data_IF_235999746610
#
_entry.id   IF_235999746610
#
_cell.length_a   1.000
_cell.length_b   1.000
_cell.length_c   1.000
_cell.angle_alpha   90.00
_cell.angle_beta   90.00
_cell.angle_gamma   90.00
#
_symmetry.space_group_name_H-M   'P 1'
#
loop_
_entity.id
_entity.type
_entity.pdbx_description
1 polymer ?
#
# COMPACT_ATOMS: atom_id res chain seq x y z
N UNK A 1 23.26 -1.45 -8.64
CA UNK A 1 21.45 -1.28 -9.02
C UNK A 1 20.71 0.17 -8.43
N UNK A 2 20.99 0.84 -7.82
CA UNK A 2 20.68 2.00 -7.06
C UNK A 2 20.16 2.96 -8.28
N UNK A 3 20.97 3.12 -8.43
CA UNK A 3 20.91 4.25 -10.22
C UNK A 3 19.74 3.97 -11.18
N UNK A 4 19.22 3.05 -11.39
CA UNK A 4 17.99 2.77 -11.67
C UNK A 4 16.75 2.90 -11.05
N UNK A 5 16.54 3.03 -9.81
CA UNK A 5 15.45 2.83 -9.16
C UNK A 5 15.21 4.77 -9.15
N UNK A 6 16.42 5.81 -8.83
CA UNK A 6 16.47 6.84 -8.88
C UNK A 6 15.99 7.51 -9.98
N UNK A 7 16.33 7.05 -11.09
CA UNK A 7 15.79 7.34 -12.16
C UNK A 7 14.24 7.62 -12.56
N UNK A 8 13.59 6.04 -12.10
CA UNK A 8 12.17 6.04 -11.89
C UNK A 8 11.00 7.16 -11.09
N UNK A 9 11.57 7.18 -9.81
CA UNK A 9 11.91 8.27 -8.89
C UNK A 9 11.86 9.66 -9.56
N UNK A 10 12.91 10.46 -10.15
CA UNK A 10 12.92 11.50 -11.38
C UNK A 10 12.23 11.54 -11.75
N UNK A 11 11.34 9.77 -12.86
CA UNK A 11 10.91 10.43 -13.90
C UNK A 11 9.38 10.81 -13.38
N UNK A 12 9.06 10.10 -12.51
CA UNK A 12 7.79 10.64 -11.77
C UNK A 12 7.75 11.65 -11.11
N UNK A 13 8.86 12.77 -11.12
CA UNK A 13 8.93 13.63 -10.34
C UNK A 13 8.47 14.92 -11.47
N UNK A 14 9.22 14.73 -12.90
CA UNK A 14 9.39 15.20 -14.00
C UNK A 14 8.36 14.77 -14.70
N UNK A 15 7.40 14.19 -14.65
CA UNK A 15 5.98 13.56 -15.51
C UNK A 15 5.00 14.70 -14.58
N UNK A 16 5.03 15.32 -13.09
CA UNK A 16 4.13 15.75 -12.45
C UNK A 16 4.65 16.99 -12.83
N UNK A 17 5.84 17.53 -12.87
CA UNK A 17 6.43 19.08 -13.10
C UNK A 17 5.62 19.34 -14.54
N UNK A 18 5.98 18.15 -15.75
CA UNK A 18 5.31 18.60 -17.01
C UNK A 18 3.90 19.15 -16.76
N UNK A 19 3.32 17.92 -16.34
CA UNK A 19 1.87 18.70 -16.30
C UNK A 19 1.12 19.88 -15.90
N UNK A 20 2.05 20.12 -14.63
CA UNK A 20 2.08 21.29 -14.18
C UNK A 20 2.34 22.66 -15.23
N UNK A 21 3.24 22.36 -16.29
CA UNK A 21 3.57 23.44 -17.10
C UNK A 21 2.83 23.63 -18.48
N UNK A 22 2.29 22.38 -18.56
CA UNK A 22 1.27 22.64 -19.92
C UNK A 22 0.01 23.06 -19.21
N UNK A 23 -0.43 23.15 -18.36
CA UNK A 23 -1.68 23.86 -17.37
C UNK A 23 -1.16 25.40 -17.65
N UNK A 24 -0.38 25.67 -16.82
CA UNK A 24 0.25 27.00 -17.05
C UNK A 24 0.22 28.06 -18.22
N UNK A 25 0.88 27.00 -19.50
CA UNK A 25 0.51 27.64 -21.20
C UNK A 25 -0.29 28.40 -21.66
N UNK A 26 -1.75 26.98 -21.18
CA UNK A 26 -2.83 27.26 -21.59
C UNK A 26 -3.59 28.48 -21.24
N UNK A 27 -3.17 29.04 -19.44
CA UNK A 27 -3.40 30.29 -19.10
C UNK A 27 -3.17 31.72 -19.65
N UNK A 28 -2.25 31.92 -20.62
CA UNK A 28 -1.46 32.70 -20.96
C UNK A 28 -2.30 33.12 -22.45
N UNK A 29 -3.16 32.39 -23.11
CA UNK A 29 -3.47 32.78 -24.50
C UNK A 29 -4.76 33.08 -24.31
N UNK A 30 -5.69 33.96 -23.34
CA UNK A 30 -6.69 34.63 -23.52
C UNK A 30 -7.32 35.40 -21.99
N UNK A 31 -6.55 36.58 -22.43
CA UNK A 31 -6.79 38.18 -21.64
C UNK A 31 -7.54 38.61 -22.81
N UNK A 32 -8.96 38.49 -22.00
CA UNK A 32 -10.23 39.74 -22.38
C UNK A 32 -11.36 39.01 -21.53
N UNK A 33 -11.35 38.82 -20.31
CA UNK A 33 -13.24 39.02 -19.83
C UNK A 33 -12.51 39.03 -18.12
N UNK A 34 -12.29 40.30 -17.87
CA UNK A 34 -12.61 40.57 -16.28
C UNK A 34 -14.20 40.33 -15.98
N UNK A 35 -14.02 39.24 -15.26
CA UNK A 35 -15.11 38.09 -14.55
C UNK A 35 -14.42 37.55 -13.13
N UNK A 36 -14.64 38.07 -11.85
CA UNK A 36 -14.58 37.52 -11.08
C UNK A 36 -14.06 36.35 -10.93
N UNK A 37 -12.97 35.70 -11.55
CA UNK A 37 -12.31 34.45 -11.05
C UNK A 37 -12.44 33.93 -8.96
N UNK A 38 -13.57 33.47 -9.15
CA UNK A 38 -13.97 33.14 -7.78
C UNK A 38 -12.60 32.31 -7.39
N UNK A 39 -12.11 32.38 -6.36
CA UNK A 39 -10.58 32.15 -6.03
C UNK A 39 -11.10 30.64 -5.45
N UNK A 40 -11.21 29.09 -6.29
CA UNK A 40 -11.43 28.24 -5.33
C UNK A 40 -10.29 27.81 -4.23
N UNK A 41 -11.12 27.76 -3.15
CA UNK A 41 -10.44 27.60 -1.81
C UNK A 41 -9.23 26.51 -1.62
N UNK A 42 -8.48 26.45 -1.01
CA UNK A 42 -7.22 26.03 -1.15
C UNK A 42 -7.43 24.60 -0.31
N UNK A 43 -8.85 24.83 0.84
CA UNK A 43 -8.81 23.61 1.64
C UNK A 43 -10.49 23.35 1.24
N UNK A 44 -10.80 21.65 0.90
CA UNK A 44 -12.19 21.40 0.30
C UNK A 44 -12.67 20.41 1.10
N UNK A 45 -12.38 20.35 2.28
CA UNK A 45 -12.99 18.90 2.77
C UNK A 45 -12.10 18.04 3.26
N UNK A 46 -12.34 17.04 4.14
CA UNK A 46 -11.73 16.29 4.52
C UNK A 46 -12.72 14.43 4.05
N UNK A 47 -11.90 13.17 3.92
CA UNK A 47 -12.57 12.19 4.20
C UNK A 47 -11.93 11.45 5.23
N UNK A 48 -12.36 10.21 5.52
CA UNK A 48 -11.13 9.46 6.07
C UNK A 48 -12.25 8.04 6.58
N UNK A 49 -12.13 6.85 6.49
CA UNK A 49 -12.60 5.60 6.58
C UNK A 49 -11.58 4.26 6.96
N UNK A 50 -11.97 3.03 6.88
CA UNK A 50 -11.99 2.18 7.04
C UNK A 50 -12.09 1.11 5.41
N UNK A 51 -10.97 -0.01 5.12
CA UNK A 51 -10.99 -1.02 4.72
C UNK A 51 -10.61 -2.39 4.46
N UNK A 52 -11.23 -2.70 3.87
CA UNK A 52 -10.99 -4.15 4.18
C UNK A 52 -9.41 -4.18 2.82
N UNK A 53 -8.52 -5.44 2.69
CA UNK A 53 -7.54 -5.59 1.73
C UNK A 53 -7.60 -7.07 1.44
N UNK A 54 -7.69 -7.56 0.29
CA UNK A 54 -6.87 -8.57 0.01
C UNK A 54 -5.55 -8.53 -0.89
N UNK A 55 -4.74 -9.60 -0.80
CA UNK A 55 -3.14 -9.32 -1.65
C UNK A 55 -2.54 -10.43 -1.79
N UNK A 56 -1.54 -10.66 -2.09
CA UNK A 56 -0.70 -11.24 -3.00
C UNK A 56 1.12 -11.03 -2.46
N UNK A 57 1.06 -11.83 -1.77
CA UNK A 57 2.63 -11.17 -1.12
C UNK A 57 3.37 -12.20 -1.94
N UNK A 58 4.78 -11.69 -2.49
CA UNK A 58 5.71 -12.89 -3.39
C UNK A 58 6.55 -12.69 -2.25
N UNK A 59 7.24 -13.57 -1.86
CA UNK A 59 8.65 -14.44 -1.13
C UNK A 59 9.26 -13.82 -2.39
N UNK A 60 10.44 -12.94 -2.03
CA UNK A 60 11.82 -12.84 -2.82
C UNK A 60 13.21 -13.61 -2.30
N UNK A 61 13.17 -13.27 -1.15
CA UNK A 61 13.94 -13.95 -0.50
C UNK A 61 13.47 -14.81 0.96
N UNK A 62 14.37 -16.17 1.42
CA UNK A 62 14.06 -17.58 2.16
C UNK A 62 14.62 -16.55 3.26
N UNK A 63 13.12 -16.79 4.14
CA UNK A 63 13.01 -15.99 5.49
C UNK A 63 13.59 -16.91 6.66
N UNK A 64 13.91 -17.71 6.35
CA UNK A 64 14.34 -19.43 7.28
C UNK A 64 15.46 -19.88 6.70
N UNK A 65 15.85 -20.40 7.22
CA UNK A 65 17.11 -21.72 6.85
C UNK A 65 16.77 -22.57 8.08
N UNK A 66 15.89 -23.68 7.74
CA UNK A 66 16.00 -24.71 8.63
C UNK A 66 16.94 -25.36 9.00
N UNK A 67 17.11 -26.15 9.76
CA UNK A 67 17.85 -27.17 10.40
C UNK A 67 18.59 -28.06 9.61
N UNK A 68 17.94 -28.60 8.18
CA UNK A 68 17.74 -29.23 6.81
C UNK A 68 18.90 -28.30 6.08
N UNK A 69 19.14 -27.07 6.09
CA UNK A 69 19.44 -26.38 5.20
C UNK A 69 18.86 -26.01 4.44
N UNK A 70 17.65 -25.87 3.99
CA UNK A 70 16.03 -25.42 3.25
C UNK A 70 15.93 -24.22 3.44
N UNK A 71 15.63 -23.36 2.77
CA UNK A 71 15.29 -21.60 2.48
C UNK A 71 13.95 -21.43 2.49
N UNK A 72 12.69 -21.70 3.47
CA UNK A 72 11.83 -21.22 3.27
C UNK A 72 11.68 -19.91 2.85
N UNK A 73 10.66 -19.22 1.87
CA UNK A 73 10.10 -18.39 1.33
C UNK A 73 8.40 -17.93 1.72
N UNK A 74 7.95 -17.69 2.32
CA UNK A 74 6.54 -17.12 2.88
C UNK A 74 6.12 -16.91 1.81
N UNK A 75 5.37 -17.14 0.83
CA UNK A 75 4.56 -16.41 -0.28
C UNK A 75 3.03 -16.94 -0.21
N UNK A 76 2.27 -16.12 -0.62
CA UNK A 76 0.43 -15.93 -0.79
C UNK A 76 -0.17 -15.37 -0.27
N UNK A 77 -1.98 -16.06 -0.41
CA UNK A 77 -3.33 -14.58 -0.27
C UNK A 77 -2.78 -14.50 0.91
N UNK A 78 -2.31 -12.81 1.38
CA UNK A 78 -2.77 -12.22 2.64
C UNK A 78 -4.02 -11.23 2.62
N UNK A 79 -4.86 -11.09 3.72
CA UNK A 79 -5.76 -10.32 3.78
C UNK A 79 -5.63 -9.12 5.01
N UNK A 80 -6.88 -8.37 5.26
CA UNK A 80 -6.07 -7.62 6.53
C UNK A 80 -7.29 -6.43 5.93
N UNK A 81 -6.73 -5.54 7.28
CA UNK A 81 -7.69 -4.51 7.26
C UNK A 81 -7.14 -3.33 8.14
N UNK A 82 -7.38 -2.22 7.58
CA UNK A 82 -6.42 -0.97 7.80
C UNK A 82 -7.71 0.30 7.33
N UNK A 83 -6.95 1.40 7.41
CA UNK A 83 -7.53 2.87 7.26
C UNK A 83 -7.05 3.86 6.25
N UNK A 84 -7.71 5.10 5.74
CA UNK A 84 -6.65 6.19 5.33
C UNK A 84 -7.70 7.93 5.93
N UNK A 85 -6.95 8.97 6.11
CA UNK A 85 -7.84 10.19 6.42
C UNK A 85 -7.00 11.12 5.32
N UNK A 86 -7.75 11.59 4.56
CA UNK A 86 -7.07 12.73 3.02
C UNK A 86 -7.86 13.40 3.64
N UNK A 87 -6.94 15.02 3.34
CA UNK A 87 -7.12 16.27 3.15
C UNK A 87 -7.51 16.69 1.76
N UNK A 88 -8.60 17.03 1.21
CA UNK A 88 -9.40 17.58 -0.64
C UNK A 88 -7.95 19.09 -0.23
N UNK A 89 -7.25 19.11 -0.92
CA UNK A 89 -6.50 20.55 -1.22
C UNK A 89 -7.09 21.01 -2.67
N UNK A 90 -7.30 21.67 -3.15
CA UNK A 90 -7.38 22.38 -4.11
C UNK A 90 -8.32 21.39 -4.96
N UNK A 91 -8.26 21.45 -6.13
CA UNK A 91 -9.30 20.81 -7.23
C UNK A 91 -9.42 19.09 -7.26
N UNK A 92 -7.88 19.41 -7.21
CA UNK A 92 -7.51 17.87 -7.97
C UNK A 92 -6.51 16.67 -6.71
N UNK A 93 -5.94 18.08 -6.00
CA UNK A 93 -4.90 17.46 -4.67
C UNK A 93 -5.83 16.60 -3.92
N UNK A 94 -5.38 15.34 -3.29
CA UNK A 94 -5.59 15.11 -2.08
C UNK A 94 -4.52 14.55 -1.14
N UNK A 95 -4.25 14.88 0.09
CA UNK A 95 -2.71 14.17 0.49
C UNK A 95 -3.22 13.99 2.05
N UNK A 96 -2.89 12.89 2.54
CA UNK A 96 -3.48 12.30 4.00
C UNK A 96 -2.26 11.48 4.91
N UNK A 97 -2.98 10.64 5.30
CA UNK A 97 -2.13 9.23 5.76
C UNK A 97 -2.71 8.23 5.81
N UNK A 98 -2.56 7.12 5.55
CA UNK A 98 -2.91 5.74 5.38
C UNK A 98 -2.07 4.69 6.60
N UNK A 99 -2.70 3.53 7.26
CA UNK A 99 -2.13 2.19 8.11
C UNK A 99 -2.94 1.18 7.58
N UNK A 100 -2.61 -0.12 7.81
CA UNK A 100 -2.68 -1.49 6.91
C UNK A 100 -2.04 -2.50 8.05
N UNK A 101 -2.83 -3.32 8.30
CA UNK A 101 -2.48 -4.57 8.98
C UNK A 101 -3.20 -6.21 7.81
N UNK A 102 -1.74 -6.45 7.41
CA UNK A 102 -2.39 -7.72 6.41
C UNK A 102 -1.76 -8.87 7.64
N UNK A 103 -2.16 -10.12 7.16
CA UNK A 103 -2.07 -11.34 7.75
C UNK A 103 -2.61 -12.06 6.86
N UNK A 104 -1.31 -13.20 6.59
CA UNK A 104 -1.48 -14.63 5.86
C UNK A 104 -1.07 -15.76 7.15
N UNK A 105 -2.13 -16.77 7.01
CA UNK A 105 -2.05 -17.68 7.86
C UNK A 105 -1.05 -19.44 6.94
N UNK A 106 -0.71 -20.24 7.10
CA UNK A 106 0.05 -20.90 6.65
C UNK A 106 -1.49 -21.82 6.48
N UNK A 107 -1.16 -22.47 5.23
CA UNK A 107 -2.15 -23.20 4.50
C UNK A 107 -2.67 -22.54 3.30
N UNK A 108 -2.55 -21.10 2.78
CA UNK A 108 -2.41 -20.39 1.74
C UNK A 108 -1.43 -20.45 0.69
N UNK A 109 -0.17 -21.15 1.35
CA UNK A 109 1.31 -21.10 0.74
C UNK A 109 1.40 -22.70 -0.01
N UNK A 110 2.30 -22.74 -0.91
CA UNK A 110 2.84 -23.87 -2.10
C UNK A 110 3.92 -24.39 -0.81
N UNK A 111 4.04 -24.30 0.45
CA UNK A 111 5.40 -24.73 1.58
C UNK A 111 3.77 -25.10 2.31
N UNK A 112 3.12 -26.21 1.92
CA UNK A 112 2.31 -27.54 2.87
C UNK A 112 2.90 -28.16 3.34
N UNK A 113 4.13 -28.62 2.88
CA UNK A 113 4.53 -30.33 3.10
C UNK A 113 5.85 -29.28 4.45
N UNK A 114 6.00 -28.36 5.05
CA UNK A 114 7.07 -28.15 5.52
C UNK A 114 6.33 -27.04 7.34
N UNK A 115 5.11 -26.21 6.80
CA UNK A 115 4.73 -25.48 8.10
C UNK A 115 3.05 -25.75 8.36
N UNK A 116 3.23 -26.00 10.00
CA UNK A 116 2.65 -26.50 10.30
C UNK A 116 1.32 -25.78 10.58
N UNK A 117 0.05 -25.84 11.10
CA UNK A 117 -1.11 -25.02 11.58
C UNK A 117 -0.50 -24.32 12.95
N UNK A 118 -0.78 -22.69 12.91
CA UNK A 118 -0.11 -21.95 13.59
C UNK A 118 0.87 -21.24 13.21
N UNK A 119 1.44 -21.69 12.16
CA UNK A 119 2.81 -20.23 11.05
C UNK A 119 1.55 -18.93 10.53
N UNK A 120 2.33 -18.26 10.90
CA UNK A 120 1.79 -16.64 9.90
C UNK A 120 2.94 -15.47 9.80
N UNK A 121 2.13 -14.94 8.61
CA UNK A 121 3.09 -14.06 8.63
C UNK A 121 1.98 -12.32 8.44
N UNK A 122 2.47 -11.77 9.47
CA UNK A 122 1.68 -10.26 9.61
C UNK A 122 2.59 -8.80 9.27
N UNK A 123 2.05 -8.21 8.20
CA UNK A 123 2.37 -6.76 7.99
C UNK A 123 1.48 -5.90 8.29
N UNK A 124 2.21 -5.05 9.27
CA UNK A 124 1.97 -3.86 9.94
C UNK A 124 3.28 -2.73 8.93
N UNK A 125 2.05 -1.47 8.44
CA UNK A 125 2.08 -0.59 7.51
C UNK A 125 1.83 0.65 7.65
N UNK A 126 2.56 1.67 7.64
CA UNK A 126 1.69 3.08 7.89
C UNK A 126 2.41 4.28 7.28
N UNK A 127 2.34 5.26 6.47
CA UNK A 127 2.38 6.34 6.07
C UNK A 127 1.50 7.32 5.13
N UNK A 128 2.40 8.31 4.56
CA UNK A 128 1.84 9.83 4.14
C UNK A 128 1.40 9.01 2.52
N UNK A 129 0.40 9.39 2.07
CA UNK A 129 -0.31 9.30 0.88
C UNK A 129 -0.50 10.60 -0.05
N UNK A 130 -0.37 10.73 -1.30
CA UNK A 130 -0.82 11.78 -2.48
C UNK A 130 -1.42 11.55 -3.55
N UNK A 131 -2.70 11.92 -4.25
CA UNK A 131 -3.43 11.54 -5.18
C UNK A 131 -4.00 12.87 -5.67
N UNK A 132 -4.32 12.48 -6.95
CA UNK A 132 -4.66 13.49 -8.07
C UNK A 132 -5.93 13.03 -8.17
N UNK A 133 -7.64 13.23 -8.31
CA UNK A 133 -8.63 12.83 -7.95
C UNK A 133 -9.46 13.31 -8.73
N UNK A 134 -10.47 13.25 -9.78
CA UNK A 134 -10.94 13.65 -10.54
C UNK A 134 -12.46 13.35 -9.69
N UNK A 135 -13.20 14.70 -9.34
CA UNK A 135 -14.76 14.66 -9.06
C UNK A 135 -15.25 14.73 -10.49
N UNK A 136 -15.94 13.72 -10.53
CA UNK A 136 -17.07 13.55 -11.41
C UNK A 136 -18.22 13.56 -10.40
N UNK A 137 -19.58 13.46 -11.28
CA UNK A 137 -21.00 13.92 -10.31
C UNK A 137 -21.21 12.51 -9.19
N UNK A 138 -21.44 11.44 -9.32
CA UNK A 138 -21.24 10.55 -8.88
C UNK A 138 -19.68 9.00 -8.85
N UNK A 139 -18.74 9.48 -9.37
CA UNK A 139 -17.76 8.96 -9.55
C UNK A 139 -16.32 9.53 -9.41
N UNK A 140 -15.57 9.30 -8.32
CA UNK A 140 -14.10 10.09 -8.18
C UNK A 140 -12.81 9.23 -8.45
N UNK A 141 -12.25 8.69 -9.95
CA UNK A 141 -11.21 8.63 -10.27
C UNK A 141 -10.09 9.13 -9.43
N UNK A 142 -9.07 8.29 -9.05
CA UNK A 142 -7.49 8.59 -8.35
C UNK A 142 -6.83 7.79 -8.75
N UNK A 143 -5.77 8.67 -8.70
CA UNK A 143 -4.21 7.96 -8.79
C UNK A 143 -3.04 8.64 -8.06
N UNK A 144 -2.58 7.98 -7.31
CA UNK A 144 -0.89 8.52 -6.39
C UNK A 144 -0.64 7.50 -5.89
N UNK A 145 0.39 7.89 -5.11
CA UNK A 145 1.15 6.75 -4.32
C UNK A 145 1.41 7.14 -3.04
N UNK A 146 1.22 6.05 -2.35
CA UNK A 146 1.82 6.62 -0.55
C UNK A 146 3.30 6.00 -0.72
N UNK A 147 3.87 6.66 0.76
CA UNK A 147 5.10 6.17 1.20
C UNK A 147 5.11 6.06 2.54
N UNK A 148 5.89 5.30 3.23
CA UNK A 148 5.62 5.49 4.53
C UNK A 148 6.83 3.85 5.02
N UNK A 149 6.83 3.50 6.37
CA UNK A 149 7.73 2.06 6.65
C UNK A 149 6.43 0.93 7.79
N UNK A 150 6.98 0.17 7.87
CA UNK A 150 6.23 -0.85 8.45
C UNK A 150 7.28 -1.95 9.05
N UNK A 151 6.67 -2.90 10.04
CA UNK A 151 7.14 -3.69 10.64
C UNK A 151 6.63 -5.54 9.64
N UNK A 152 7.46 -6.40 9.41
CA UNK A 152 6.77 -7.81 8.83
C UNK A 152 7.41 -8.45 10.29
N UNK A 153 6.15 -9.73 10.90
CA UNK A 153 6.71 -10.71 11.68
C UNK A 153 6.02 -12.02 11.32
N UNK A 154 6.92 -12.95 11.06
CA UNK A 154 6.88 -14.14 10.46
C UNK A 154 7.09 -15.28 11.79
N UNK A 155 6.31 -15.75 12.02
CA UNK A 155 6.40 -17.24 12.67
C UNK A 155 6.00 -18.35 11.81
N UNK A 156 7.29 -19.37 12.14
CA UNK A 156 7.02 -20.22 11.30
C UNK A 156 7.38 -21.53 12.10
N UNK A 157 6.61 -22.81 12.31
CA UNK A 157 6.39 -23.69 13.24
C UNK A 157 6.83 -24.57 11.96
N UNK A 158 7.21 -25.42 12.24
CA UNK A 158 8.02 -26.64 11.48
C UNK A 158 7.67 -28.06 12.18
N UNK A 159 7.23 -29.32 11.56
CA UNK A 159 7.07 -30.59 11.74
C UNK A 159 8.22 -30.91 12.33
N UNK A 160 8.59 -31.34 14.04
CA UNK A 160 9.19 -32.46 14.26
C UNK A 160 8.84 -33.57 14.30
N UNK A 161 9.89 -34.78 14.29
CA UNK A 161 9.50 -36.14 14.48
C UNK A 161 9.05 -36.05 15.74
N UNK A 162 8.38 -37.08 16.21
CA UNK A 162 7.33 -37.49 17.28
C UNK A 162 7.93 -37.57 18.42
N UNK A 163 9.15 -38.02 18.11
CA UNK A 163 10.65 -38.90 18.76
C UNK A 163 11.48 -37.60 19.82
N UNK A 164 11.70 -36.62 19.66
CA UNK A 164 12.34 -35.34 20.25
C UNK A 164 11.73 -34.16 19.70
N UNK A 165 10.13 -33.92 20.79
CA UNK A 165 9.77 -32.62 20.13
C UNK A 165 10.47 -31.85 21.33
N UNK A 166 11.47 -30.81 20.43
CA UNK A 166 11.74 -29.32 21.66
C UNK A 166 11.16 -28.05 20.55
N UNK A 167 10.14 -27.36 21.61
CA UNK A 167 9.71 -26.39 21.06
C UNK A 167 10.62 -25.69 20.18
N UNK A 168 11.10 -25.48 20.76
CA UNK A 168 12.41 -24.00 20.91
C UNK A 168 13.29 -24.35 19.42
N UNK A 169 13.43 -25.22 19.31
CA UNK A 169 13.74 -25.83 17.93
C UNK A 169 13.43 -25.72 16.73
N UNK A 170 11.77 -26.00 16.74
CA UNK A 170 11.12 -26.03 15.72
C UNK A 170 10.33 -24.22 15.19
N UNK A 171 10.53 -23.36 15.88
CA UNK A 171 9.83 -22.12 15.78
C UNK A 171 10.90 -21.18 16.00
N UNK A 172 10.60 -20.74 14.83
CA UNK A 172 10.91 -19.87 14.18
C UNK A 172 10.17 -18.18 14.55
N UNK A 173 10.65 -17.03 15.11
CA UNK A 173 10.21 -16.07 15.07
C UNK A 173 10.96 -14.55 14.41
N UNK A 174 10.36 -14.24 13.19
CA UNK A 174 11.55 -12.95 12.72
C UNK A 174 10.57 -11.60 12.54
N UNK A 175 11.24 -10.51 13.20
CA UNK A 175 10.63 -9.34 12.73
C UNK A 175 11.53 -8.57 11.84
N UNK A 176 10.77 -8.21 10.97
CA UNK A 176 12.00 -6.74 10.01
C UNK A 176 11.11 -5.80 10.07
N UNK A 177 12.04 -4.65 9.84
CA UNK A 177 11.43 -3.23 9.29
C UNK A 177 11.85 -3.28 8.03
N UNK A 178 10.74 -2.74 7.35
CA UNK A 178 11.09 -1.93 5.58
C UNK A 178 10.17 -0.78 5.99
N UNK A 179 11.16 -0.09 4.84
CA UNK A 179 10.41 1.28 4.19
C UNK A 179 9.56 0.60 2.50
N UNK A 180 8.86 1.51 2.38
CA UNK A 180 8.12 1.22 1.28
C UNK A 180 7.37 2.40 0.31
N UNK A 181 6.67 1.83 -0.76
CA UNK A 181 6.63 3.07 -1.84
C UNK A 181 5.33 2.04 -2.59
N UNK A 182 4.24 2.82 -2.07
CA UNK A 182 2.71 2.04 -2.91
C UNK A 182 2.36 2.84 -4.44
N UNK A 183 2.56 2.79 -5.32
CA UNK A 183 1.86 3.43 -6.13
C UNK A 183 0.28 3.09 -6.35
N UNK A 184 -0.91 3.37 -6.54
CA UNK A 184 -1.83 3.32 -6.88
C UNK A 184 -3.00 3.74 -7.68
N UNK A 185 -4.17 2.87 -7.61
CA UNK A 185 -4.86 3.89 -8.93
C UNK A 185 -6.41 3.17 -7.98
N UNK A 186 -7.38 3.95 -7.92
CA UNK A 186 -8.44 3.99 -7.28
C UNK A 186 -9.92 4.70 -7.49
N UNK A 187 -10.78 4.17 -7.25
CA UNK A 187 -12.16 5.04 -7.95
C UNK A 187 -13.18 5.16 -6.07
N UNK A 188 -13.10 6.40 -5.76
CA UNK A 188 -14.85 6.41 -4.49
C UNK A 188 -16.18 6.51 -5.88
N UNK A 189 -16.76 6.01 -5.44
CA UNK A 189 -18.59 6.12 -5.48
C UNK A 189 -19.04 6.50 -4.37
N UNK A 190 -20.23 7.65 -4.67
CA UNK A 190 -20.38 8.79 -4.27
C UNK A 190 -21.80 8.29 -3.63
N UNK A 191 -22.04 7.20 -2.82
CA UNK A 191 -23.36 6.89 -2.34
C UNK A 191 -24.29 8.47 -2.02
N UNK A 192 -23.44 8.70 -1.22
CA UNK A 192 -24.34 9.74 -0.55
C UNK A 192 -23.27 11.13 -0.59
N UNK A 193 -23.88 12.08 -0.08
CA UNK A 193 -22.71 13.65 0.31
C UNK A 193 -22.09 13.36 1.16
N UNK A 194 -21.86 12.38 2.03
CA UNK A 194 -21.05 11.97 3.34
C UNK A 194 -20.90 10.63 3.08
N UNK A 195 -21.28 9.56 2.69
CA UNK A 195 -20.33 8.47 2.41
C UNK A 195 -19.99 8.11 0.83
N UNK A 196 -18.88 7.97 0.95
CA UNK A 196 -18.23 7.06 -0.56
C UNK A 196 -17.96 5.56 -0.33
N UNK A 197 -18.11 4.71 -1.08
CA UNK A 197 -18.18 3.60 -1.30
C UNK A 197 -16.41 3.47 -1.99
N UNK A 198 -15.17 3.25 -1.67
CA UNK A 198 -14.27 3.03 -2.08
C UNK A 198 -13.61 2.23 -2.76
N UNK A 199 -12.89 1.78 -3.80
CA UNK A 199 -12.22 0.66 -4.26
C UNK A 199 -11.25 1.11 -4.78
N UNK A 200 -9.89 0.55 -4.29
CA UNK A 200 -8.42 0.58 -4.40
C UNK A 200 -7.51 -0.17 -4.75
N UNK A 201 -6.78 -0.44 -5.80
CA UNK A 201 -5.72 -1.04 -6.26
C UNK A 201 -4.04 -0.92 -5.76
N UNK A 202 -3.27 -0.81 -5.49
CA UNK A 202 -2.18 -0.97 -5.12
C UNK A 202 -1.13 -2.07 -5.35
N UNK A 203 -0.27 -1.19 -5.58
CA UNK A 203 1.11 -2.55 -5.43
C UNK A 203 2.41 -2.08 -4.73
N UNK A 204 2.80 -2.98 -3.67
CA UNK A 204 3.69 -2.33 -2.34
C UNK A 204 5.01 -2.85 -2.67
N UNK A 205 5.75 -1.88 -3.31
CA UNK A 205 7.11 -1.93 -3.88
C UNK A 205 8.11 -1.78 -2.03
N UNK A 206 8.05 -2.24 -1.18
CA UNK A 206 8.93 -2.23 -0.37
C UNK A 206 10.40 -2.76 0.00
N UNK A 207 11.50 -1.81 0.58
CA UNK A 207 12.78 -1.71 0.18
C UNK A 207 13.39 -1.96 1.96
N UNK A 208 14.52 -2.73 2.42
CA UNK A 208 15.05 -2.75 3.96
C UNK A 208 16.75 -3.17 3.26
N UNK A 209 17.47 -2.53 4.68
CA UNK A 209 18.99 -2.53 4.39
C UNK A 209 19.33 -4.29 4.23
N UNK A 210 18.60 -4.84 4.83
CA UNK A 210 18.87 -6.63 4.90
C UNK A 210 17.72 -7.17 4.25
N UNK A 211 18.14 -7.61 3.07
CA UNK A 211 17.10 -8.26 2.28
C UNK A 211 16.46 -9.75 2.36
N UNK A 212 16.34 -9.83 3.69
CA UNK A 212 16.04 -11.26 3.89
C UNK A 212 14.47 -11.37 3.42
N UNK A 213 13.26 -10.71 3.84
CA UNK A 213 11.90 -10.75 3.56
C UNK A 213 11.63 -9.35 3.44
N UNK A 214 10.84 -9.31 2.31
CA UNK A 214 10.19 -7.89 1.96
C UNK A 214 8.89 -8.13 1.49
N UNK A 215 7.37 -7.77 2.08
CA UNK A 215 6.54 -7.77 1.35
C UNK A 215 6.12 -6.94 0.14
N UNK A 216 6.22 -7.60 -1.10
CA UNK A 216 6.09 -7.06 -2.10
C UNK A 216 4.73 -7.51 -2.93
N UNK A 217 3.99 -7.30 -3.24
CA UNK A 217 2.85 -7.79 -4.44
C UNK A 217 2.06 -6.72 -4.64
N UNK A 218 0.72 -7.32 -5.08
CA UNK A 218 -0.45 -6.61 -5.57
C UNK A 218 -1.85 -6.65 -4.37
N UNK A 219 -2.44 -5.58 -4.05
CA UNK A 219 -3.08 -5.52 -2.92
C UNK A 219 -4.29 -4.83 -3.96
N UNK A 220 -5.56 -5.19 -3.04
CA UNK A 220 -6.98 -5.09 -3.78
C UNK A 220 -7.87 -4.68 -2.14
N UNK A 221 -8.45 -2.57 -2.48
CA UNK A 221 -8.70 -2.63 -1.30
C UNK A 221 -10.53 -2.24 -1.58
N UNK A 222 -11.20 -2.39 -0.27
CA UNK A 222 -12.77 -2.29 -0.45
C UNK A 222 -13.23 -1.38 1.04
N UNK A 223 -14.04 -0.52 0.72
CA UNK A 223 -14.27 -0.20 2.14
C UNK A 223 -15.37 1.28 2.03
N UNK A 224 -15.39 1.86 2.86
CA UNK A 224 -16.17 3.04 3.30
C UNK A 224 -15.18 4.31 3.55
N UNK A 225 -15.42 5.70 2.62
CA UNK A 225 -14.84 6.60 2.82
C UNK A 225 -16.29 8.03 3.78
N UNK A 226 -16.04 8.64 4.69
CA UNK A 226 -16.94 9.17 5.46
C UNK A 226 -16.05 10.75 4.94
N UNK A 227 -17.25 11.52 4.12
CA UNK A 227 -16.37 13.62 3.60
C UNK A 227 -17.36 14.02 4.69
N UNK A 228 -16.65 15.30 4.54
CA UNK A 228 -16.85 16.74 5.73
C UNK A 228 -16.61 17.73 4.62
#
# INVERSE_FOLDING_TARGET
MMRKKILLILLVIATATYAQQEIAQDTTATSKSVADKEKTPVFQGYSGGMMLHAGYLFGKNPSAVLPSGESISPQGMTTGIGGSLRINLWKYLRVGCEGYVSTMKSGATDMRDVLQSGSYVRVGSGGLLADACWRMEKVWPYIGAAVGGGAMRTLSVVEGSEADWQPEEWTMLTKQGFGYVNPYVGMDWCMTRRVHLTVRMDWMLAFAENQLLLPTGPRFFFGFMFCH
#
